data_IF_549335650604
#
_entry.id   IF_549335650604
#
_cell.length_a   1.000
_cell.length_b   1.000
_cell.length_c   1.000
_cell.angle_alpha   90.00
_cell.angle_beta   90.00
_cell.angle_gamma   90.00
#
_symmetry.space_group_name_H-M   'P 1'
#
loop_
_entity.id
_entity.type
_entity.pdbx_description
1 polymer ?
#
# COMPACT_ATOMS: atom_id res chain seq x y z
N UNK A 1 24.90 1.39 -24.25
CA UNK A 1 24.92 1.06 -23.02
C UNK A 1 24.52 0.07 -22.18
N UNK A 2 24.81 -1.00 -21.91
CA UNK A 2 24.40 -2.63 -21.65
C UNK A 2 23.57 -2.15 -20.23
N UNK A 3 22.55 -3.25 -20.03
CA UNK A 3 21.69 -2.97 -18.72
C UNK A 3 21.88 -3.29 -17.95
N UNK A 4 23.52 -3.41 -17.84
CA UNK A 4 24.41 -3.95 -16.14
C UNK A 4 24.46 -2.66 -15.11
N UNK A 5 24.41 -1.55 -15.52
CA UNK A 5 24.45 -0.35 -15.11
C UNK A 5 23.37 0.22 -14.01
N UNK A 6 22.71 -0.64 -14.19
CA UNK A 6 21.22 -0.27 -13.20
C UNK A 6 21.98 0.28 -11.65
N UNK A 7 21.37 1.25 -10.89
CA UNK A 7 22.12 1.10 -9.45
C UNK A 7 21.07 -0.02 -8.59
N UNK A 8 22.20 -1.12 -8.38
CA UNK A 8 21.58 -2.07 -7.74
C UNK A 8 21.27 -1.74 -6.63
N UNK A 9 20.39 -2.01 -5.50
CA UNK A 9 20.20 -1.60 -4.17
C UNK A 9 21.55 -2.68 -3.16
N UNK A 10 22.09 -1.32 -2.59
CA UNK A 10 23.29 -2.17 -1.98
C UNK A 10 22.85 -2.57 -0.44
N UNK A 11 23.91 -2.92 0.52
CA UNK A 11 23.87 -2.87 1.71
C UNK A 11 23.14 -1.84 2.77
N UNK A 12 23.63 -0.62 2.15
CA UNK A 12 23.64 0.66 3.25
C UNK A 12 22.04 0.64 2.61
N UNK A 13 21.82 0.95 1.04
CA UNK A 13 19.93 1.04 0.60
C UNK A 13 19.09 -0.12 2.19
N UNK A 14 19.72 -1.29 1.77
CA UNK A 14 18.94 -2.08 2.61
C UNK A 14 18.87 -1.57 4.31
N UNK A 15 19.82 -1.41 4.69
CA UNK A 15 19.76 -0.97 6.33
C UNK A 15 19.00 0.20 6.43
N UNK A 16 19.28 0.99 5.32
CA UNK A 16 17.71 2.47 5.35
C UNK A 16 16.78 1.89 6.18
N UNK A 17 16.41 0.81 4.72
CA UNK A 17 14.97 0.50 4.55
C UNK A 17 14.53 -0.60 6.33
N UNK A 18 15.51 -1.23 6.80
CA UNK A 18 15.15 -1.85 8.15
C UNK A 18 14.98 -0.54 9.03
N UNK A 19 15.73 -0.02 8.76
CA UNK A 19 15.80 1.45 10.16
C UNK A 19 14.46 2.25 9.65
N UNK A 20 14.01 1.98 8.87
CA UNK A 20 12.63 2.90 8.33
C UNK A 20 11.75 2.18 9.63
N UNK A 21 11.98 0.84 8.48
CA UNK A 21 10.49 -0.54 9.12
C UNK A 21 10.18 -0.76 10.59
N UNK A 22 11.44 -1.08 11.06
CA UNK A 22 12.05 -1.27 12.32
C UNK A 22 11.05 0.17 13.57
N UNK A 23 10.66 1.22 13.11
CA UNK A 23 9.81 2.04 13.32
C UNK A 23 8.34 1.79 13.52
N UNK A 24 7.81 0.88 12.92
CA UNK A 24 6.35 0.55 12.72
C UNK A 24 5.95 -0.55 12.93
N UNK A 25 5.25 -0.99 13.60
CA UNK A 25 4.12 -2.42 13.78
C UNK A 25 3.88 -3.61 12.70
N UNK A 26 3.39 -2.69 11.87
CA UNK A 26 3.22 -3.67 10.73
C UNK A 26 3.27 -2.81 9.41
N UNK A 27 3.92 -3.38 8.27
CA UNK A 27 4.44 -2.25 7.05
C UNK A 27 3.61 -3.35 5.71
N UNK A 28 2.87 -2.56 5.25
CA UNK A 28 2.88 -2.82 3.62
C UNK A 28 4.00 -2.43 2.66
N UNK A 29 4.60 -4.04 1.83
CA UNK A 29 5.25 -3.37 0.82
C UNK A 29 4.88 -3.46 0.08
N UNK A 30 4.84 -3.08 -1.53
CA UNK A 30 4.84 -3.25 -2.88
C UNK A 30 6.25 -3.47 -3.51
N UNK A 31 5.85 -3.88 -4.73
CA UNK A 31 6.63 -4.42 -5.81
C UNK A 31 8.21 -5.56 -5.21
N UNK A 32 7.64 -6.47 -4.47
CA UNK A 32 8.59 -7.47 -3.98
C UNK A 32 8.60 -8.52 -4.93
N UNK A 33 9.65 -8.20 -6.04
CA UNK A 33 10.42 -8.77 -6.79
C UNK A 33 11.17 -9.97 -6.95
N UNK A 34 11.36 -11.07 -7.76
CA UNK A 34 12.68 -11.62 -7.57
C UNK A 34 13.05 -12.84 -6.89
N UNK A 35 14.15 -13.26 -6.54
CA UNK A 35 14.19 -14.13 -5.53
C UNK A 35 14.04 -14.35 -4.05
N UNK A 36 13.83 -12.93 -3.41
CA UNK A 36 13.21 -12.98 -2.27
C UNK A 36 14.32 -12.57 -1.46
N UNK A 37 16.04 -12.39 -2.28
CA UNK A 37 17.09 -12.43 -1.19
C UNK A 37 17.03 -11.12 -0.32
N UNK A 38 16.73 -10.01 -1.25
CA UNK A 38 16.59 -8.53 -0.11
C UNK A 38 15.38 -9.08 1.03
N UNK A 39 14.24 -9.84 0.56
CA UNK A 39 13.62 -9.65 1.88
C UNK A 39 14.02 -10.63 2.62
N UNK A 40 14.71 -11.71 2.35
CA UNK A 40 14.87 -12.61 3.80
C UNK A 40 16.35 -11.71 4.22
N UNK A 41 17.46 -11.32 3.58
CA UNK A 41 18.16 -10.78 4.25
C UNK A 41 17.37 -9.27 5.38
N UNK A 42 16.91 -8.91 4.99
CA UNK A 42 16.08 -7.58 5.90
C UNK A 42 15.49 -8.35 6.73
N UNK A 43 14.86 -9.39 6.41
CA UNK A 43 14.48 -10.38 7.88
C UNK A 43 15.26 -11.27 8.89
N UNK A 44 16.47 -11.31 8.19
CA UNK A 44 17.63 -11.70 9.23
C UNK A 44 18.03 -10.42 10.11
N UNK A 45 18.09 -9.04 9.55
CA UNK A 45 18.68 -7.98 9.86
C UNK A 45 17.90 -7.74 11.24
N UNK A 46 16.45 -7.61 11.04
CA UNK A 46 15.01 -7.33 12.19
C UNK A 46 14.91 -8.28 12.92
N UNK A 47 15.63 -9.54 12.64
CA UNK A 47 15.76 -10.75 13.93
C UNK A 47 14.76 -11.24 14.17
N UNK A 48 14.71 -12.69 15.32
CA UNK A 48 13.24 -13.31 15.05
C UNK A 48 11.94 -13.01 15.70
N UNK A 49 11.72 -11.38 16.28
CA UNK A 49 10.67 -10.90 16.64
C UNK A 49 10.25 -10.21 15.73
N UNK A 50 10.59 -10.78 14.00
CA UNK A 50 9.59 -10.09 12.79
C UNK A 50 9.45 -11.73 12.46
N UNK A 51 8.36 -11.04 11.21
CA UNK A 51 7.46 -12.09 10.43
C UNK A 51 7.15 -11.12 9.24
N UNK A 52 6.44 -12.15 7.71
CA UNK A 52 6.40 -11.41 7.16
C UNK A 52 5.21 -12.33 6.29
N UNK A 53 3.93 -11.84 5.42
CA UNK A 53 3.05 -12.85 4.81
C UNK A 53 3.58 -12.40 3.44
N UNK A 54 2.98 -12.61 2.73
CA UNK A 54 3.10 -12.23 0.67
C UNK A 54 2.10 -13.43 -0.11
N UNK A 55 1.80 -12.61 -1.05
CA UNK A 55 0.72 -12.80 -1.96
C UNK A 55 1.76 -14.08 -2.63
N UNK A 56 1.28 -14.86 -3.43
CA UNK A 56 2.08 -15.10 -4.94
C UNK A 56 2.63 -14.02 -5.60
N UNK A 57 3.07 -14.84 -6.77
CA UNK A 57 3.63 -13.85 -7.58
C UNK A 57 2.65 -13.37 -9.11
N UNK A 58 2.22 -12.20 -9.14
CA UNK A 58 1.17 -11.42 -10.17
C UNK A 58 1.98 -12.07 -11.69
N UNK A 59 1.88 -13.09 -12.47
CA UNK A 59 2.70 -13.11 -13.52
C UNK A 59 2.17 -12.11 -14.42
N UNK A 60 2.67 -11.97 -15.81
CA UNK A 60 2.07 -11.15 -16.90
C UNK A 60 2.63 -9.77 -16.83
N UNK A 61 2.15 -9.14 -18.17
CA UNK A 61 2.84 -7.67 -18.05
C UNK A 61 1.65 -6.40 -17.26
N UNK A 62 0.74 -6.94 -16.87
CA UNK A 62 0.20 -6.01 -15.91
C UNK A 62 0.63 -6.31 -14.50
N UNK A 63 1.16 -7.29 -14.07
CA UNK A 63 1.33 -8.01 -12.80
C UNK A 63 2.85 -7.42 -12.45
N UNK A 64 3.86 -7.61 -13.67
CA UNK A 64 5.42 -6.93 -13.16
C UNK A 64 5.68 -8.05 -12.85
N UNK A 65 5.53 -9.23 -12.15
CA UNK A 65 6.15 -10.54 -11.57
C UNK A 65 6.11 -9.79 -9.74
N UNK A 66 5.33 -8.96 -9.90
CA UNK A 66 5.23 -8.42 -8.38
C UNK A 66 5.04 -9.68 -7.27
N UNK A 67 4.93 -9.13 -6.25
CA UNK A 67 4.05 -9.72 -4.89
C UNK A 67 4.02 -8.56 -4.24
N UNK A 68 2.81 -8.61 -3.21
CA UNK A 68 2.80 -8.10 -2.32
C UNK A 68 3.20 -8.13 -0.38
N UNK A 69 3.46 -7.68 0.49
CA UNK A 69 3.78 -8.29 1.67
C UNK A 69 3.59 -7.19 2.58
N UNK A 70 3.18 -8.02 3.93
CA UNK A 70 3.10 -7.29 4.85
C UNK A 70 4.47 -7.96 5.87
N UNK A 71 5.18 -7.04 6.56
CA UNK A 71 6.51 -7.49 7.21
C UNK A 71 5.53 -6.44 8.61
N UNK A 72 5.69 -7.54 9.68
CA UNK A 72 5.25 -7.09 11.38
C UNK A 72 5.95 -7.28 11.99
N UNK A 73 5.97 -6.71 13.60
CA UNK A 73 6.52 -6.97 14.47
C UNK A 73 5.56 -8.00 15.82
N UNK A 74 6.00 -9.54 15.84
CA UNK A 74 4.92 -10.32 16.23
C UNK A 74 4.74 -10.45 17.65
N UNK A 75 5.90 -9.57 18.50
CA UNK A 75 5.74 -8.92 19.92
C UNK A 75 4.72 -7.71 19.62
N UNK A 76 4.14 -6.96 19.39
CA UNK A 76 3.42 -6.37 19.06
C UNK A 76 1.82 -6.74 18.17
N UNK A 77 1.94 -7.10 16.95
CA UNK A 77 0.35 -7.50 16.12
C UNK A 77 1.18 -9.19 15.92
N UNK A 78 -0.13 -9.80 15.90
CA UNK A 78 -0.21 -11.52 15.11
C UNK A 78 -1.29 -11.31 13.90
N UNK A 79 -1.18 -11.93 13.03
CA UNK A 79 -1.98 -12.92 12.37
C UNK A 79 -3.32 -13.21 13.66
N UNK A 80 -4.31 -12.99 12.67
CA UNK A 80 -5.84 -13.46 13.65
C UNK A 80 -6.56 -14.03 12.70
N UNK A 81 -5.77 -14.88 11.75
CA UNK A 81 -6.74 -16.02 10.97
C UNK A 81 -7.17 -16.18 9.28
N UNK A 82 -7.34 -14.45 9.34
CA UNK A 82 -7.37 -14.08 7.63
C UNK A 82 -5.91 -13.87 6.63
N UNK A 83 -5.79 -14.47 5.80
CA UNK A 83 -4.98 -14.12 4.86
C UNK A 83 -5.03 -14.49 3.62
N UNK A 84 -5.75 -13.78 2.65
CA UNK A 84 -6.37 -14.02 0.89
C UNK A 84 -6.03 -12.57 0.12
N UNK A 85 -5.88 -13.59 -0.99
CA UNK A 85 -6.12 -12.28 -2.26
C UNK A 85 -7.27 -12.20 -2.48
N UNK A 86 -7.93 -10.58 -2.73
CA UNK A 86 -9.32 -10.65 -3.26
C UNK A 86 -9.46 -10.77 -4.72
N UNK A 87 -10.35 -11.48 -5.30
CA UNK A 87 -10.91 -11.26 -6.47
C UNK A 87 -12.08 -10.62 -6.84
N UNK A 88 -12.37 -10.18 -7.83
CA UNK A 88 -13.06 -9.42 -8.56
C UNK A 88 -14.73 -10.87 -8.53
N UNK A 89 -15.60 -10.58 -7.79
CA UNK A 89 -16.71 -11.49 -8.04
C UNK A 89 -17.46 -11.95 -9.34
N UNK A 90 -18.02 -12.80 -9.48
CA UNK A 90 -18.13 -13.11 -10.97
C UNK A 90 -19.45 -12.25 -11.14
N UNK A 91 -20.51 -12.43 -10.34
CA UNK A 91 -21.66 -11.50 -10.62
C UNK A 91 -21.03 -9.84 -11.17
N UNK A 92 -20.12 -9.19 -10.73
CA UNK A 92 -19.80 -8.30 -11.34
C UNK A 92 -19.47 -8.03 -12.44
N UNK A 93 -19.50 -9.09 -13.20
CA UNK A 93 -18.76 -9.01 -14.71
C UNK A 93 -20.03 -8.74 -15.37
N UNK A 94 -21.85 -8.75 -15.44
CA UNK A 94 -22.39 -8.81 -16.16
C UNK A 94 -22.60 -7.26 -16.37
N UNK A 95 -22.34 -6.66 -15.16
CA UNK A 95 -22.28 -4.86 -15.29
C UNK A 95 -21.08 -4.43 -16.38
N UNK A 96 -19.67 -5.22 -16.66
CA UNK A 96 -19.16 -4.50 -17.69
C UNK A 96 -19.25 -4.82 -19.25
N UNK A 97 -18.79 -4.18 -20.46
CA UNK A 97 -19.29 -3.94 -21.61
C UNK A 97 -18.87 -5.52 -21.72
N UNK A 98 -19.78 -6.54 -22.88
CA UNK A 98 -19.93 -7.69 -22.97
C UNK A 98 -18.23 -7.54 -23.98
N UNK A 99 -17.59 -7.38 -24.39
CA UNK A 99 -16.28 -7.21 -24.77
C UNK A 99 -14.82 -6.99 -23.91
N UNK A 100 -15.35 -6.69 -22.62
CA UNK A 100 -14.07 -6.52 -21.59
C UNK A 100 -13.61 -7.79 -21.36
N UNK A 101 -13.11 -8.68 -21.78
CA UNK A 101 -12.28 -9.96 -20.51
C UNK A 101 -12.53 -9.43 -19.52
N UNK A 102 -13.56 -9.95 -18.77
CA UNK A 102 -13.14 -9.60 -17.39
C UNK A 102 -12.11 -9.13 -16.38
N UNK A 103 -10.99 -8.04 -16.64
CA UNK A 103 -9.85 -8.24 -16.34
C UNK A 103 -10.07 -7.83 -14.74
N UNK A 104 -9.44 -9.43 -14.28
CA UNK A 104 -8.98 -9.29 -12.97
C UNK A 104 -8.09 -7.68 -12.32
N UNK A 105 -8.18 -7.85 -11.13
CA UNK A 105 -7.13 -6.25 -10.42
C UNK A 105 -5.68 -6.69 -11.16
N UNK A 106 -4.51 -5.94 -11.56
CA UNK A 106 -3.91 -6.16 -12.10
C UNK A 106 -3.05 -6.77 -11.50
N UNK A 107 -2.76 -6.15 -10.17
CA UNK A 107 -1.72 -7.44 -8.88
C UNK A 107 -3.55 -7.58 -8.25
N UNK A 108 -3.41 -8.89 -7.55
CA UNK A 108 -4.50 -8.98 -6.87
C UNK A 108 -4.35 -8.59 -5.49
N UNK A 109 -5.76 -7.59 -4.73
CA UNK A 109 -5.09 -6.86 -3.69
C UNK A 109 -4.96 -8.25 -2.56
N UNK A 110 -4.08 -7.95 -1.02
CA UNK A 110 -4.13 -8.61 -0.19
C UNK A 110 -4.40 -8.52 0.91
N UNK A 111 -6.01 -9.13 1.32
CA UNK A 111 -5.98 -8.68 3.12
C UNK A 111 -5.68 -9.58 3.62
N UNK A 112 -5.16 -9.12 5.04
CA UNK A 112 -4.84 -10.02 6.18
C UNK A 112 -5.21 -9.04 7.41
N UNK A 113 -5.59 -10.30 8.32
CA UNK A 113 -5.85 -9.56 9.64
C UNK A 113 -4.78 -9.84 10.82
N UNK A 114 -4.79 -8.77 11.52
CA UNK A 114 -4.40 -8.99 12.32
C UNK A 114 -4.71 -8.74 13.69
N UNK A 115 -4.68 -9.24 15.08
CA UNK A 115 -4.89 -8.93 16.13
C UNK A 115 -3.53 -7.86 17.06
N UNK A 116 -3.74 -6.55 17.75
CA UNK A 116 -2.89 -6.21 18.52
C UNK A 116 -3.28 -5.93 19.73
N UNK A 117 -3.11 -5.99 21.11
CA UNK A 117 -3.87 -6.30 22.60
C UNK A 117 -5.65 -7.31 22.00
N UNK A 118 -6.54 -6.12 22.24
CA UNK A 118 -7.60 -6.93 22.45
C UNK A 118 -8.42 -6.60 21.15
N UNK A 119 -7.57 -5.69 19.86
CA UNK A 119 -8.29 -5.48 19.16
C UNK A 119 -7.62 -5.68 17.33
N UNK A 120 -8.94 -6.29 16.82
CA UNK A 120 -8.76 -7.47 15.57
C UNK A 120 -8.82 -5.93 14.25
N UNK A 121 -8.06 -6.18 13.63
CA UNK A 121 -8.18 -5.15 11.93
C UNK A 121 -7.57 -6.17 11.09
N UNK A 122 -8.42 -5.83 10.33
CA UNK A 122 -8.16 -5.78 8.61
C UNK A 122 -7.22 -4.86 7.58
N UNK A 123 -5.83 -5.22 6.74
CA UNK A 123 -5.35 -4.39 6.53
C UNK A 123 -5.19 -5.10 4.91
N UNK A 124 -6.26 -4.51 3.86
CA UNK A 124 -6.03 -4.73 2.56
C UNK A 124 -5.34 -3.64 1.94
N UNK A 125 -3.65 -4.50 1.47
CA UNK A 125 -3.13 -4.08 1.12
C UNK A 125 -2.63 -4.28 -0.84
N UNK A 126 -2.24 -3.34 -1.54
CA UNK A 126 -2.94 -3.14 -3.04
C UNK A 126 -1.72 -2.43 -3.95
N UNK A 127 -1.54 -2.24 -5.18
CA UNK A 127 -0.91 -2.09 -6.12
C UNK A 127 -1.62 -1.56 -7.12
N UNK A 128 -2.38 -0.62 -7.54
CA UNK A 128 -2.76 -0.22 -8.90
C UNK A 128 -2.24 -0.32 -9.83
N UNK A 129 -2.60 -0.71 -11.17
CA UNK A 129 -1.31 -0.39 -12.38
C UNK A 129 -1.60 0.75 -13.04
N UNK A 130 -0.41 1.23 -13.27
CA UNK A 130 0.36 2.92 -13.49
C UNK A 130 -0.93 3.00 -14.82
N UNK A 131 -0.75 1.81 -15.79
CA UNK A 131 -1.03 1.76 -16.83
C UNK A 131 -0.53 2.61 -18.28
N UNK A 132 -1.45 2.87 -19.08
CA UNK A 132 -1.20 4.35 -19.96
C UNK A 132 -1.46 5.37 -19.90
N UNK A 133 -2.73 5.33 -19.44
CA UNK A 133 -3.99 6.71 -18.81
C UNK A 133 -4.36 6.90 -18.01
N UNK A 134 -4.57 7.67 -17.37
CA UNK A 134 -5.61 7.49 -15.72
C UNK A 134 -6.60 6.81 -16.03
N UNK A 135 -7.59 6.44 -16.96
CA UNK A 135 -8.84 6.14 -17.75
C UNK A 135 -8.57 4.75 -17.14
N UNK A 136 -7.39 3.93 -17.86
CA UNK A 136 -6.86 2.93 -17.25
C UNK A 136 -6.97 2.23 -15.62
N UNK A 137 -7.02 3.25 -14.91
CA UNK A 137 -6.97 2.92 -13.25
C UNK A 137 -8.23 3.04 -13.03
N UNK A 138 -9.00 4.19 -13.52
CA UNK A 138 -10.75 4.35 -13.24
C UNK A 138 -11.51 2.95 -12.52
N UNK A 139 -11.33 2.05 -13.55
CA UNK A 139 -12.58 0.72 -13.33
C UNK A 139 -11.58 0.19 -12.19
N UNK A 140 -10.53 -0.04 -12.14
CA UNK A 140 -9.90 -0.69 -10.86
C UNK A 140 -10.00 -0.29 -9.16
N UNK A 141 -10.17 1.16 -9.49
CA UNK A 141 -10.27 1.90 -8.26
C UNK A 141 -11.98 1.95 -7.99
N UNK A 142 -12.57 1.79 -8.85
CA UNK A 142 -13.76 1.62 -8.22
C UNK A 142 -14.21 0.75 -7.85
N UNK A 143 -13.61 -0.85 -8.64
CA UNK A 143 -14.18 -2.51 -7.97
C UNK A 143 -13.58 -2.07 -6.97
N UNK A 144 -12.38 -1.87 -6.63
CA UNK A 144 -11.52 -1.42 -5.05
C UNK A 144 -12.38 -1.33 -4.18
N UNK A 145 -13.33 0.33 -4.38
CA UNK A 145 -13.97 1.06 -2.93
C UNK A 145 -14.94 -0.15 -3.40
N UNK A 146 -15.54 -0.50 -4.40
CA UNK A 146 -17.05 -1.19 -4.42
C UNK A 146 -16.93 -2.13 -3.51
N UNK A 147 -15.84 -3.36 -3.56
CA UNK A 147 -15.28 -4.46 -3.08
C UNK A 147 -15.08 -3.61 -1.57
N UNK A 148 -14.64 -3.07 -0.87
CA UNK A 148 -14.48 -2.44 0.26
C UNK A 148 -15.53 -1.93 0.94
N UNK A 149 -16.39 -1.75 0.42
CA UNK A 149 -17.99 -1.46 0.86
C UNK A 149 -18.56 -2.39 1.04
N UNK A 150 -18.82 -3.33 0.40
CA UNK A 150 -19.44 -4.79 0.02
C UNK A 150 -18.75 -5.42 1.50
N UNK A 151 -17.54 -5.73 1.83
CA UNK A 151 -17.31 -5.93 2.57
C UNK A 151 -17.75 -5.04 4.06
N UNK A 152 -17.38 -4.14 4.40
CA UNK A 152 -17.79 -2.96 5.18
C UNK A 152 -19.14 -3.29 5.55
N UNK A 153 -19.94 -3.57 4.68
CA UNK A 153 -21.78 -3.79 4.87
C UNK A 153 -21.83 -5.22 5.57
N UNK A 154 -21.29 -6.17 5.26
CA UNK A 154 -21.33 -7.40 5.41
C UNK A 154 -21.64 -7.85 7.03
N UNK A 155 -22.41 -8.44 7.71
CA UNK A 155 -23.27 -8.58 9.16
C UNK A 155 -21.81 -9.93 9.76
N UNK A 156 -20.58 -9.72 9.60
CA UNK A 156 -19.67 -10.63 10.09
C UNK A 156 -18.70 -9.96 11.29
N UNK A 157 -18.03 -10.81 12.04
CA UNK A 157 -17.25 -10.10 12.75
C UNK A 157 -16.30 -9.56 12.37
N UNK A 158 -15.72 -9.81 10.80
CA UNK A 158 -14.45 -9.30 10.68
C UNK A 158 -14.49 -8.24 9.82
N UNK A 159 -15.52 -6.99 10.35
CA UNK A 159 -15.62 -5.77 9.32
C UNK A 159 -15.34 -4.90 10.39
N UNK A 160 -15.07 -4.88 11.65
CA UNK A 160 -14.92 -3.96 12.21
C UNK A 160 -13.51 -2.87 12.49
N UNK A 161 -12.38 -2.98 11.88
CA UNK A 161 -11.79 -2.55 11.53
C UNK A 161 -10.95 -2.64 10.19
N UNK A 162 -11.47 -2.31 9.38
CA UNK A 162 -11.41 -2.34 7.74
C UNK A 162 -10.34 -1.53 7.15
N UNK A 163 -8.98 -1.38 6.92
CA UNK A 163 -8.39 -0.46 6.35
C UNK A 163 -8.03 -0.75 5.11
N UNK A 164 -8.04 0.07 4.32
CA UNK A 164 -6.87 -0.50 2.93
C UNK A 164 -5.90 0.57 2.84
N UNK A 165 -4.96 -0.19 2.30
CA UNK A 165 -3.63 0.71 2.37
C UNK A 165 -2.65 0.41 0.93
N UNK A 166 -1.75 1.54 0.05
CA UNK A 166 -0.95 0.87 -0.79
C UNK A 166 -0.64 2.25 -1.21
N UNK A 167 -0.03 1.20 -2.80
CA UNK A 167 -0.34 2.74 -4.13
C UNK A 167 -1.52 2.42 -4.69
N UNK A 168 -1.99 3.88 -4.89
CA UNK A 168 -3.10 3.53 -5.86
C UNK A 168 -3.05 4.23 -6.87
N UNK A 169 -1.80 4.77 -7.72
CA UNK A 169 -1.30 5.32 -8.32
C UNK A 169 -2.39 6.66 -8.65
N UNK A 170 -2.81 7.32 -8.09
CA UNK A 170 -3.44 8.21 -7.72
C UNK A 170 -2.92 9.87 -8.26
N UNK A 171 -3.57 10.28 -9.46
CA UNK A 171 -2.84 11.32 -9.62
C UNK A 171 -2.90 12.64 -9.00
N UNK A 172 -3.92 13.51 -8.42
CA UNK A 172 -4.21 14.25 -7.75
C UNK A 172 -5.22 14.26 -6.71
N UNK A 173 -5.68 14.84 -5.29
CA UNK A 173 -6.53 15.10 -5.12
C UNK A 173 -7.82 15.62 -5.42
N UNK A 174 -8.52 14.79 -6.02
CA UNK A 174 -10.18 15.50 -6.25
C UNK A 174 -10.19 14.98 -7.68
N UNK A 175 -9.39 14.79 -8.43
CA UNK A 175 -9.85 13.86 -9.87
C UNK A 175 -10.04 13.29 -10.12
N UNK A 176 -10.38 12.29 -11.40
CA UNK A 176 -11.53 11.46 -11.77
C UNK A 176 -10.84 10.06 -10.89
N UNK A 177 -9.50 9.90 -10.49
CA UNK A 177 -9.26 8.62 -9.65
C UNK A 177 -9.47 8.70 -8.53
N UNK A 178 -9.33 10.40 -7.98
CA UNK A 178 -9.95 10.36 -6.64
C UNK A 178 -11.26 9.95 -5.87
N UNK A 179 -11.94 11.03 -7.26
CA UNK A 179 -13.20 10.56 -7.45
C UNK A 179 -13.75 8.99 -7.46
N UNK A 180 -13.08 8.13 -8.42
CA UNK A 180 -13.39 6.88 -8.08
C UNK A 180 -13.05 6.16 -7.03
N UNK A 181 -12.35 6.36 -6.46
CA UNK A 181 -11.59 6.03 -5.28
C UNK A 181 -12.05 5.70 -4.26
N UNK A 182 -12.46 7.29 -3.70
CA UNK A 182 -14.26 7.67 -2.47
C UNK A 182 -15.08 7.42 -3.24
N UNK A 183 -15.48 6.96 -3.96
CA UNK A 183 -17.14 7.05 -4.54
C UNK A 183 -17.69 6.32 -3.76
N UNK A 184 -17.48 5.10 -2.76
CA UNK A 184 -18.35 4.28 -1.93
C UNK A 184 -18.04 5.19 -0.37
N UNK A 185 -17.46 6.34 -0.09
CA UNK A 185 -17.57 6.71 1.24
C UNK A 185 -15.86 6.37 1.64
N UNK A 186 -15.05 5.46 1.27
CA UNK A 186 -13.75 5.72 1.59
C UNK A 186 -13.15 7.03 1.72
N UNK A 187 -12.41 7.22 3.04
CA UNK A 187 -12.13 8.28 3.73
C UNK A 187 -10.48 8.08 3.74
N UNK A 188 -9.84 9.34 3.53
CA UNK A 188 -8.02 9.65 4.13
C UNK A 188 -8.21 10.79 4.78
N UNK A 189 -7.46 10.46 6.26
CA UNK A 189 -7.42 11.29 7.11
C UNK A 189 -6.94 12.74 6.36
N UNK A 190 -7.52 13.50 7.12
CA UNK A 190 -7.18 15.00 6.51
C UNK A 190 -5.22 15.27 7.06
N UNK A 191 -4.68 15.05 7.97
CA UNK A 191 -3.28 15.30 7.80
C UNK A 191 -2.18 14.31 7.33
N UNK A 192 -2.74 13.16 6.59
CA UNK A 192 -2.42 12.48 5.32
C UNK A 192 -2.72 13.40 4.03
N UNK A 193 -3.47 14.22 3.53
CA UNK A 193 -3.50 14.95 2.54
C UNK A 193 -2.70 16.11 2.05
N UNK A 194 -1.71 16.23 3.01
CA UNK A 194 -0.40 17.48 3.18
C UNK A 194 0.75 16.41 2.75
N UNK A 195 0.83 15.38 3.01
CA UNK A 195 1.78 14.79 2.83
C UNK A 195 2.62 14.51 1.79
N UNK A 196 4.02 14.55 1.37
CA UNK A 196 4.33 14.39 0.15
C UNK A 196 4.16 12.71 0.03
N UNK A 197 3.74 12.06 -1.13
CA UNK A 197 4.19 10.93 -1.57
C UNK A 197 5.38 10.10 -2.01
N UNK A 198 6.36 10.73 -2.96
CA UNK A 198 7.24 10.69 -3.41
C UNK A 198 8.65 11.78 -3.40
N UNK A 199 9.24 11.01 -3.19
CA UNK A 199 10.79 11.98 -3.22
C UNK A 199 11.24 12.69 -4.15
N UNK A 200 10.27 13.10 -5.25
CA UNK A 200 10.41 13.73 -6.62
C UNK A 200 9.49 14.80 -6.46
N UNK A 201 8.51 15.12 -4.99
CA UNK A 201 7.95 16.47 -5.30
C UNK A 201 7.97 17.78 -4.86
N UNK A 202 7.82 18.58 -5.16
CA UNK A 202 8.50 19.98 -5.52
C UNK A 202 7.60 20.75 -4.49
N UNK A 203 8.45 21.14 -3.32
CA UNK A 203 7.30 21.55 -2.40
C UNK A 203 7.23 23.62 -2.68
N UNK A 204 7.97 24.12 -3.64
CA UNK A 204 7.38 25.09 -4.76
C UNK A 204 6.18 24.82 -5.48
N UNK A 205 5.65 23.54 -5.74
CA UNK A 205 4.12 23.37 -6.83
C UNK A 205 3.71 22.34 -6.01
N UNK A 206 3.07 22.32 -4.81
CA UNK A 206 2.40 21.26 -4.57
C UNK A 206 1.19 20.63 -4.77
N UNK A 207 0.48 21.85 -6.02
CA UNK A 207 -0.53 21.51 -7.02
C UNK A 207 -0.32 20.25 -7.43
N UNK A 208 1.44 20.26 -8.33
CA UNK A 208 1.75 19.13 -9.38
C UNK A 208 2.05 17.93 -8.15
N UNK A 209 2.35 17.69 -7.14
CA UNK A 209 2.66 16.76 -6.35
C UNK A 209 1.68 15.92 -6.80
N UNK A 210 2.01 13.95 -6.83
CA UNK A 210 1.20 12.93 -7.28
C UNK A 210 1.05 12.53 -5.72
N UNK A 211 -0.30 11.99 -5.30
CA UNK A 211 -0.95 11.46 -4.74
C UNK A 211 -1.11 9.67 -4.41
N UNK A 212 -0.38 9.50 -5.39
CA UNK A 212 -0.47 7.79 -5.67
C UNK A 212 -0.77 6.91 -4.19
N UNK A 213 -0.02 6.95 -3.25
CA UNK A 213 -0.12 6.01 -1.71
C UNK A 213 -1.32 6.55 -0.94
N UNK A 214 -1.95 5.90 -0.75
CA UNK A 214 -3.18 5.94 0.08
C UNK A 214 -3.17 5.06 1.80
N UNK A 215 -3.83 5.72 2.66
CA UNK A 215 -4.36 5.02 3.86
C UNK A 215 -5.75 5.33 4.04
N UNK A 216 -6.65 4.33 3.81
CA UNK A 216 -7.95 5.35 4.17
C UNK A 216 -9.31 4.02 4.59
N UNK A 217 -10.26 4.34 5.30
CA UNK A 217 -11.28 3.32 5.87
C UNK A 217 -12.68 4.12 5.77
N UNK A 218 -13.51 3.82 6.21
CA UNK A 218 -14.56 4.28 6.19
C UNK A 218 -15.02 4.67 7.72
N UNK A 219 -15.16 6.18 7.68
CA UNK A 219 -15.40 7.02 9.00
C UNK A 219 -16.61 7.10 9.52
N UNK A 220 -17.66 7.18 8.03
CA UNK A 220 -18.88 7.61 8.85
C UNK A 220 -19.53 6.70 7.87
N UNK A 221 -21.15 6.21 8.42
CA UNK A 221 -22.26 5.43 8.09
C UNK A 221 -22.93 4.78 9.52
N UNK A 222 -23.09 3.79 8.74
CA UNK A 222 -24.34 2.65 9.83
C UNK A 222 -23.06 2.49 10.62
N UNK A 223 -23.61 1.99 12.50
CA UNK A 223 -22.14 1.61 13.15
C UNK A 223 -21.64 0.58 13.00
N UNK A 224 -22.16 -0.17 11.95
CA UNK A 224 -21.18 -1.10 11.41
C UNK A 224 -19.65 -1.15 10.11
N UNK A 225 -19.59 -0.15 10.12
CA UNK A 225 -18.76 0.35 8.76
C UNK A 225 -17.52 1.45 9.64
N UNK A 226 -17.57 1.60 11.08
CA UNK A 226 -16.78 2.14 11.92
C UNK A 226 -15.44 1.50 12.13
N UNK A 227 -14.06 1.78 12.19
CA UNK A 227 -13.25 0.83 12.88
C UNK A 227 -13.17 1.82 13.94
N UNK A 228 -12.87 0.23 14.79
CA UNK A 228 -13.09 0.24 16.55
C UNK A 228 -11.79 1.03 17.04
N UNK A 229 -10.45 1.05 16.09
CA UNK A 229 -9.18 1.81 16.30
C UNK A 229 -9.10 3.19 16.57
N UNK A 230 -8.91 4.06 17.98
CA UNK A 230 -8.97 5.61 17.81
C UNK A 230 -7.89 5.88 16.69
N UNK A 231 -8.06 6.51 15.60
CA UNK A 231 -7.34 7.30 15.36
C UNK A 231 -6.04 8.56 15.69
N UNK A 232 -4.83 8.60 15.79
CA UNK A 232 -4.24 9.17 16.65
C UNK A 232 -3.36 10.39 15.52
N UNK A 233 -2.72 10.08 14.70
CA UNK A 233 -2.37 11.12 13.55
C UNK A 233 -1.65 9.85 12.37
N UNK A 234 -1.49 10.57 11.03
CA UNK A 234 -0.78 10.10 10.25
C UNK A 234 0.36 11.01 9.62
N UNK A 235 1.35 10.48 9.09
CA UNK A 235 2.07 11.54 8.66
C UNK A 235 2.88 10.16 7.08
N UNK A 236 4.34 11.49 6.47
CA UNK A 236 5.26 10.51 5.58
C UNK A 236 6.62 10.56 6.55
N UNK A 237 7.36 9.68 5.87
CA UNK A 237 8.47 9.59 6.63
C UNK A 237 9.72 10.04 5.41
N UNK A 238 10.16 11.12 5.51
CA UNK A 238 11.24 12.21 4.55
C UNK A 238 12.49 11.30 4.94
N UNK A 239 12.93 10.08 4.38
CA UNK A 239 14.27 9.81 4.53
C UNK A 239 15.43 10.02 3.98
N UNK A 240 15.50 11.21 2.98
CA UNK A 240 16.37 11.80 1.99
C UNK A 240 17.58 12.50 2.90
N UNK A 241 17.34 13.16 4.05
CA UNK A 241 17.94 13.94 5.13
C UNK A 241 19.00 12.88 5.60
N UNK A 242 18.61 11.52 5.32
CA UNK A 242 18.93 10.54 6.64
C UNK A 242 20.09 9.79 5.99
N UNK A 243 20.04 9.96 4.34
CA UNK A 243 20.84 8.29 3.23
C UNK A 243 21.66 8.59 2.51
N UNK A 244 22.00 8.19 1.99
CA UNK A 244 23.48 8.69 1.55
C UNK A 244 23.64 9.78 1.70
N UNK A 245 23.86 10.87 2.77
CA UNK A 245 24.49 11.57 3.20
C UNK A 245 25.92 12.20 2.69
N UNK A 246 26.73 13.34 1.89
CA UNK A 246 27.92 13.37 1.41
C UNK A 246 28.36 12.32 0.58
N UNK A 247 27.38 11.71 -0.07
CA UNK A 247 28.10 11.08 -1.12
C UNK A 247 28.16 11.21 -2.65
N UNK A 248 27.30 12.71 -2.99
CA UNK A 248 27.01 13.46 -3.90
C UNK A 248 26.13 12.08 -4.79
N UNK A 249 25.61 11.68 -4.43
CA UNK A 249 24.61 10.79 -5.59
C UNK A 249 23.46 11.22 -5.71
N UNK A 250 22.98 11.37 -6.73
CA UNK A 250 21.40 12.27 -7.12
C UNK A 250 20.06 11.62 -6.17
N UNK A 251 19.05 12.03 -6.33
CA UNK A 251 17.86 11.77 -6.16
C UNK A 251 17.12 10.24 -6.97
N UNK A 252 17.55 10.21 -8.76
CA UNK A 252 17.24 9.46 -8.99
C UNK A 252 17.93 7.57 -8.48
N UNK A 253 19.46 8.00 -8.03
CA UNK A 253 20.23 7.11 -7.38
C UNK A 253 20.09 6.56 -6.46
N UNK A 254 19.30 7.30 -5.41
CA UNK A 254 18.42 7.08 -4.26
C UNK A 254 17.65 6.60 -4.18
N UNK A 255 16.64 6.96 -5.27
CA UNK A 255 15.41 5.88 -5.33
C UNK A 255 15.44 4.42 -5.59
N UNK A 256 16.48 3.84 -6.47
CA UNK A 256 16.71 2.63 -6.87
C UNK A 256 17.44 2.03 -6.03
N UNK A 257 17.70 2.65 -4.88
CA UNK A 257 18.91 2.00 -3.43
C UNK A 257 17.88 1.60 -2.81
N UNK A 258 16.86 2.91 -2.20
CA UNK A 258 15.60 2.71 -1.38
C UNK A 258 14.52 2.79 -1.78
N UNK A 259 13.56 3.89 -2.34
CA UNK A 259 12.56 3.96 -2.50
C UNK A 259 12.13 5.25 -3.48
N UNK A 260 11.77 5.50 -4.37
CA UNK A 260 10.77 6.92 -4.76
C UNK A 260 9.57 7.20 -4.26
N UNK A 261 9.33 6.14 -3.76
CA UNK A 261 8.08 6.87 -2.69
C UNK A 261 8.71 6.87 -1.48
N UNK A 262 7.69 7.36 -0.58
CA UNK A 262 8.26 8.38 0.94
C UNK A 262 7.35 7.21 1.78
N UNK A 263 7.42 6.51 2.53
CA UNK A 263 6.59 5.73 3.36
C UNK A 263 5.46 6.36 4.21
N UNK A 264 3.95 6.76 3.59
CA UNK A 264 2.73 7.00 4.43
C UNK A 264 2.48 6.15 5.93
N UNK A 265 2.32 6.87 7.02
CA UNK A 265 2.15 6.01 7.90
C UNK A 265 0.78 6.40 8.75
N UNK A 266 0.32 5.47 9.45
CA UNK A 266 -1.00 5.97 10.27
C UNK A 266 -1.02 5.66 11.78
N UNK A 267 -1.11 5.70 13.06
CA UNK A 267 -1.09 5.89 13.86
C UNK A 267 -2.36 6.10 15.08
N UNK A 268 -2.64 4.46 15.23
CA UNK A 268 -3.53 4.24 16.05
C UNK A 268 -3.62 3.88 17.28
N UNK A 269 -4.41 4.38 18.23
CA UNK A 269 -4.47 3.58 19.67
C UNK A 269 -5.20 2.66 20.08
N UNK A 270 -4.60 1.32 20.77
CA UNK A 270 -5.66 0.22 21.01
C UNK A 270 -5.63 -0.32 21.95
#
# INVERSE_FOLDING_TARGET
ASSNDSPKRDLRGLRTIIDIISRFDVIALQEVVGDLRALRDMMRFLGDDWSFLMTDVTAGDSGNNERMAFVFDRTRVKPSGLAAEIVIPPEWKDDLQPDALVKQFARTPYAVSFKAGEQTFILVTLHVEFGHSSADRIDELRNIARWMREWADRSNRWHQSLLTLGDFNIDRRGDDLWQAFTSTGLTVPDDLHRVPRTMFSDPANPDLDKFYDQIAWFETGSKKQRIEMDYVRGGGFDFLPHVYTNTGLSKASISYRVSDHYPLWAEFQI
#
